data_IF_749187594445
#
_entry.id   IF_749187594445
#
_cell.length_a   1.000
_cell.length_b   1.000
_cell.length_c   1.000
_cell.angle_alpha   90.00
_cell.angle_beta   90.00
_cell.angle_gamma   90.00
#
_symmetry.space_group_name_H-M   'P 1'
#
loop_
_entity.id
_entity.type
_entity.pdbx_description
1 polymer ?
#
# COMPACT_ATOMS: atom_id res chain seq x y z
N UNK A 1 13.81 -13.23 6.05
CA UNK A 1 13.90 -12.22 4.53
C UNK A 1 15.31 -11.53 4.54
N UNK A 2 16.24 -11.76 4.96
CA UNK A 2 17.56 -11.32 4.62
C UNK A 2 17.91 -10.26 3.67
N UNK A 3 18.13 -9.55 4.28
CA UNK A 3 18.27 -8.20 2.79
C UNK A 3 17.34 -7.61 2.32
N UNK A 4 16.42 -7.84 2.72
CA UNK A 4 14.67 -6.82 2.45
C UNK A 4 15.03 -5.60 3.30
N UNK A 5 14.68 -4.43 2.68
CA UNK A 5 14.46 -3.32 3.84
C UNK A 5 13.07 -3.43 4.07
N UNK A 6 12.59 -2.96 5.53
CA UNK A 6 11.24 -3.00 5.67
C UNK A 6 11.09 -1.39 6.43
N UNK A 7 9.58 -1.01 5.34
CA UNK A 7 8.57 0.13 6.27
C UNK A 7 7.89 -0.26 7.07
N UNK A 8 7.74 0.69 8.00
CA UNK A 8 6.44 0.36 8.71
C UNK A 8 5.33 1.95 8.29
N UNK A 9 4.15 1.14 8.90
CA UNK A 9 3.23 2.28 8.84
C UNK A 9 3.19 3.47 10.15
N UNK A 10 3.62 4.30 10.06
CA UNK A 10 3.62 5.86 10.77
C UNK A 10 3.07 6.90 10.65
N UNK A 11 2.50 7.63 11.89
CA UNK A 11 1.87 8.57 11.71
C UNK A 11 3.16 10.20 12.07
N UNK A 12 2.31 11.17 13.03
CA UNK A 12 3.45 12.20 13.74
C UNK A 12 4.43 13.19 12.35
N UNK A 13 3.65 13.39 11.40
CA UNK A 13 4.39 14.20 10.51
C UNK A 13 3.67 15.67 10.26
N UNK A 14 3.15 15.76 11.55
CA UNK A 14 3.13 17.41 12.18
C UNK A 14 4.28 18.32 12.72
N UNK A 15 4.94 16.75 12.96
CA UNK A 15 6.15 17.30 14.49
C UNK A 15 7.30 16.48 13.32
N UNK A 16 7.84 16.81 12.30
CA UNK A 16 8.98 15.86 11.86
C UNK A 16 10.30 15.94 12.56
N UNK A 17 10.24 16.56 13.38
CA UNK A 17 11.85 16.47 14.37
C UNK A 17 11.36 15.48 15.17
N UNK A 18 10.14 15.43 16.25
CA UNK A 18 9.80 14.43 16.83
C UNK A 18 10.01 13.13 16.68
N UNK A 19 9.17 13.20 15.19
CA UNK A 19 9.12 11.69 14.42
C UNK A 19 10.22 11.16 13.57
N UNK A 20 11.47 12.01 13.71
CA UNK A 20 12.30 11.51 13.49
C UNK A 20 13.37 11.02 14.61
N UNK A 21 12.89 11.26 15.39
CA UNK A 21 14.08 10.87 17.04
C UNK A 21 13.28 10.02 17.09
N UNK A 22 12.11 9.90 17.39
CA UNK A 22 11.18 8.44 17.66
C UNK A 22 11.44 7.44 16.52
N UNK A 23 11.15 7.54 15.37
CA UNK A 23 11.78 6.40 14.86
C UNK A 23 12.90 5.90 14.82
N UNK A 24 14.08 6.82 14.47
CA UNK A 24 15.34 6.49 14.54
C UNK A 24 15.74 5.81 15.70
N UNK A 25 15.11 6.26 17.09
CA UNK A 25 15.27 5.50 18.51
C UNK A 25 14.78 3.81 18.45
N UNK A 26 13.95 3.15 17.99
CA UNK A 26 12.92 2.43 17.15
C UNK A 26 14.18 1.92 15.93
N UNK A 27 14.94 2.11 15.18
CA UNK A 27 15.57 1.51 14.37
C UNK A 27 15.06 1.57 12.55
N UNK A 28 13.78 2.56 13.08
CA UNK A 28 12.94 3.12 11.57
C UNK A 28 13.86 3.52 10.67
N UNK A 29 14.34 3.40 9.20
CA UNK A 29 14.68 3.67 8.06
C UNK A 29 13.91 4.09 7.08
N UNK A 30 12.34 3.91 7.46
CA UNK A 30 11.49 3.79 6.19
C UNK A 30 10.25 3.80 6.52
N UNK A 31 9.27 4.34 6.33
CA UNK A 31 8.04 4.53 6.72
C UNK A 31 6.61 4.76 5.52
N UNK A 32 5.62 4.39 5.61
CA UNK A 32 4.39 4.51 4.79
C UNK A 32 3.61 4.90 5.89
N UNK A 33 3.09 6.35 5.01
CA UNK A 33 2.61 7.50 6.11
C UNK A 33 1.55 7.93 5.70
N UNK A 34 -0.05 8.36 6.13
CA UNK A 34 -1.22 8.38 5.86
C UNK A 34 -1.30 9.49 4.74
N UNK A 35 -2.56 9.40 4.29
CA UNK A 35 -2.46 10.58 3.32
C UNK A 35 -3.59 11.87 3.67
N UNK A 36 -3.79 11.68 5.16
CA UNK A 36 -4.30 13.23 5.93
C UNK A 36 -2.97 14.25 5.63
N UNK A 37 -1.80 13.98 6.44
CA UNK A 37 -0.83 14.83 6.02
C UNK A 37 -0.70 15.42 4.48
N UNK A 38 -0.78 15.12 3.75
CA UNK A 38 -0.53 15.03 2.49
C UNK A 38 -1.71 15.53 1.49
N UNK A 39 -2.97 15.78 2.11
CA UNK A 39 -3.88 16.35 1.46
C UNK A 39 -4.62 17.77 2.38
N UNK A 40 -3.82 17.62 3.45
CA UNK A 40 -4.72 19.06 4.04
C UNK A 40 -3.23 20.11 4.08
N UNK A 41 -2.48 19.66 4.07
CA UNK A 41 -0.96 20.81 4.25
C UNK A 41 -0.90 20.99 2.75
N UNK A 42 0.06 22.40 2.53
CA UNK A 42 1.00 22.90 1.37
C UNK A 42 1.81 22.03 0.80
N UNK A 43 2.06 22.17 0.02
CA UNK A 43 3.68 21.52 -0.81
C UNK A 43 4.84 22.46 -0.31
N UNK A 44 4.81 23.19 0.04
CA UNK A 44 5.77 23.88 1.13
C UNK A 44 6.09 23.00 1.97
N UNK A 45 5.42 23.08 2.99
CA UNK A 45 4.90 21.89 4.20
C UNK A 45 5.20 20.47 4.09
N UNK A 46 4.54 19.61 2.53
CA UNK A 46 5.21 18.59 2.68
C UNK A 46 6.41 18.05 2.08
N UNK A 47 7.11 19.04 1.34
CA UNK A 47 8.53 19.46 0.89
C UNK A 47 9.40 19.46 2.19
N UNK A 48 8.99 20.32 2.93
CA UNK A 48 9.91 20.72 4.11
C UNK A 48 10.04 19.41 5.13
N UNK A 49 8.53 19.07 5.53
CA UNK A 49 8.73 17.61 6.60
C UNK A 49 9.07 16.65 5.54
N UNK A 50 9.24 16.52 4.84
CA UNK A 50 9.90 14.93 3.82
C UNK A 50 11.55 15.31 3.94
N UNK A 51 12.05 16.10 3.88
CA UNK A 51 13.25 16.59 4.01
C UNK A 51 14.09 16.83 5.24
N UNK A 52 13.67 17.07 6.16
CA UNK A 52 13.66 16.54 7.51
C UNK A 52 13.51 15.56 8.09
N UNK A 53 12.89 14.46 7.69
CA UNK A 53 12.61 12.97 8.06
C UNK A 53 13.74 12.76 6.70
N UNK A 54 13.90 12.96 6.10
CA UNK A 54 15.21 12.39 5.01
C UNK A 54 16.96 13.03 5.58
N UNK A 55 16.43 13.92 6.06
CA UNK A 55 18.20 14.55 6.48
C UNK A 55 18.31 13.65 8.16
N UNK A 56 17.26 13.63 8.96
CA UNK A 56 17.57 12.60 9.82
C UNK A 56 17.26 11.04 9.60
N UNK A 57 17.70 10.47 8.40
CA UNK A 57 17.61 9.12 7.91
C UNK A 57 16.44 8.67 7.71
N UNK A 58 15.22 8.97 7.42
CA UNK A 58 13.38 8.34 7.19
C UNK A 58 13.35 8.82 5.58
N UNK A 59 12.98 7.48 5.74
CA UNK A 59 12.15 7.63 3.64
C UNK A 59 11.07 7.85 4.17
N UNK A 60 10.58 8.49 3.12
CA UNK A 60 8.83 8.25 3.33
C UNK A 60 8.67 7.06 1.94
N UNK A 61 8.50 5.61 2.03
CA UNK A 61 8.64 5.10 1.02
C UNK A 61 7.17 5.08 0.39
N UNK A 62 6.23 5.20 0.80
CA UNK A 62 4.90 5.16 0.47
C UNK A 62 3.82 5.70 0.74
N UNK A 63 2.63 6.19 0.28
CA UNK A 63 1.69 7.03 1.09
C UNK A 63 0.48 6.23 1.08
N UNK A 64 -0.18 5.69 1.65
CA UNK A 64 -1.79 4.80 1.90
C UNK A 64 -2.66 6.31 1.46
N UNK A 65 -3.35 5.58 0.61
CA UNK A 65 -4.07 6.60 -0.43
C UNK A 65 -5.40 6.48 0.49
N UNK A 66 -6.28 7.54 1.14
CA UNK A 66 -7.90 7.66 1.84
C UNK A 66 -8.62 6.55 1.08
N UNK A 67 -9.49 5.59 2.66
CA UNK A 67 -9.88 4.02 1.88
C UNK A 67 -11.75 4.41 2.40
N UNK A 68 -12.60 3.44 2.08
CA UNK A 68 -13.79 3.37 2.16
C UNK A 68 -14.80 3.93 1.05
N UNK A 69 -15.86 3.98 1.29
CA UNK A 69 -16.89 4.60 0.37
C UNK A 69 -17.15 5.72 -0.10
N UNK A 70 -16.45 6.60 0.39
CA UNK A 70 -16.07 8.02 0.22
C UNK A 70 -15.00 8.60 -0.84
N UNK A 71 -14.13 7.42 -0.61
CA UNK A 71 -13.41 7.62 -1.87
C UNK A 71 -12.76 6.22 -2.37
N UNK A 72 -14.13 5.46 -2.44
CA UNK A 72 -13.71 4.13 -3.40
C UNK A 72 -13.51 4.46 -5.39
N UNK A 73 -12.37 4.46 -5.57
CA UNK A 73 -12.78 3.93 -7.25
C UNK A 73 -13.37 3.35 -8.02
N UNK A 74 -14.24 2.91 -7.70
CA UNK A 74 -15.07 2.05 -7.99
C UNK A 74 -16.67 2.44 -7.29
N UNK A 75 -16.57 3.53 -6.74
CA UNK A 75 -18.05 4.08 -6.06
C UNK A 75 -18.81 3.60 -7.08
N UNK A 76 -20.36 3.21 -7.13
CA UNK A 76 -21.42 2.98 -7.83
C UNK A 76 -22.15 4.30 -8.39
N UNK A 77 -21.98 5.19 -7.17
CA UNK A 77 -22.32 6.68 -7.33
C UNK A 77 -21.29 7.50 -8.53
N UNK A 78 -21.67 8.73 -8.93
CA UNK A 78 -20.36 8.90 -10.32
C UNK A 78 -19.69 9.76 -9.39
N UNK A 79 -20.54 10.92 -8.66
CA UNK A 79 -19.89 11.89 -8.12
C UNK A 79 -19.12 11.41 -7.05
N UNK A 80 -19.12 10.70 -6.41
CA UNK A 80 -18.63 9.86 -5.13
C UNK A 80 -16.97 9.61 -5.91
N UNK A 81 -17.18 8.87 -6.88
CA UNK A 81 -15.94 8.31 -7.71
C UNK A 81 -15.22 9.20 -8.48
N UNK A 82 -15.98 10.33 -9.07
CA UNK A 82 -15.13 11.75 -9.48
C UNK A 82 -14.15 12.48 -8.27
N UNK A 83 -15.38 12.44 -6.96
CA UNK A 83 -14.59 13.12 -6.08
C UNK A 83 -13.29 11.74 -5.25
N UNK A 84 -13.01 11.15 -5.30
CA UNK A 84 -12.52 10.17 -5.03
C UNK A 84 -11.41 10.16 -6.09
N UNK A 85 -11.57 10.41 -7.67
CA UNK A 85 -10.10 10.62 -8.28
C UNK A 85 -9.20 11.46 -7.78
N UNK A 86 -10.15 13.12 -7.86
CA UNK A 86 -9.54 14.25 -7.83
C UNK A 86 -8.67 14.37 -6.01
N UNK A 87 -8.90 13.04 -5.35
CA UNK A 87 -8.20 12.76 -4.27
C UNK A 87 -6.99 12.16 -4.42
N UNK A 88 -7.18 10.94 -5.15
CA UNK A 88 -5.86 10.41 -5.86
C UNK A 88 -4.86 11.08 -6.18
N UNK A 89 -5.38 12.42 -7.70
CA UNK A 89 -4.97 13.02 -8.16
C UNK A 89 -4.04 14.09 -6.97
N UNK A 90 -4.27 14.59 -6.34
CA UNK A 90 -4.28 15.62 -5.51
C UNK A 90 -3.16 14.88 -4.75
N UNK A 91 -3.24 13.75 -4.13
CA UNK A 91 -2.11 12.77 -3.48
C UNK A 91 -1.03 12.67 -4.72
N UNK A 92 -1.40 12.25 -5.46
CA UNK A 92 0.08 12.06 -6.17
C UNK A 92 0.89 13.36 -6.72
N UNK A 93 0.14 14.16 -6.88
CA UNK A 93 0.57 15.78 -6.99
C UNK A 93 1.51 15.94 -5.67
N UNK A 94 0.93 15.97 -4.15
CA UNK A 94 1.37 15.97 -3.22
C UNK A 94 2.96 15.17 -2.46
N UNK A 95 2.60 14.00 -2.96
CA UNK A 95 3.33 12.62 -2.94
C UNK A 95 4.57 13.25 -4.06
N UNK A 96 4.32 13.76 -5.22
CA UNK A 96 6.11 13.98 -6.39
C UNK A 96 6.74 15.17 -5.50
N UNK A 97 5.86 16.28 -4.50
CA UNK A 97 7.12 17.35 -3.98
C UNK A 97 7.53 16.32 -2.77
N UNK A 98 7.11 15.53 -1.97
CA UNK A 98 7.76 15.06 -1.39
C UNK A 98 9.03 13.99 -1.33
N UNK A 99 9.08 13.57 -2.40
CA UNK A 99 9.64 12.42 -3.45
C UNK A 99 9.00 11.03 -2.70
N UNK A 100 8.47 10.80 -2.94
CA UNK A 100 7.55 9.53 -2.73
C UNK A 100 7.49 9.10 -4.25
N UNK A 101 7.50 7.70 -4.17
CA UNK A 101 7.60 6.71 -5.46
C UNK A 101 6.36 5.93 -5.65
N UNK A 102 5.77 5.71 -4.51
CA UNK A 102 4.51 4.93 -4.48
C UNK A 102 2.80 5.08 -3.73
N UNK A 103 1.85 5.94 -4.18
CA UNK A 103 0.78 5.39 -3.23
C UNK A 103 -0.16 4.19 -3.34
N UNK A 104 -0.25 3.85 -2.40
CA UNK A 104 -1.57 2.29 -2.22
C UNK A 104 -2.94 3.09 -2.53
N UNK A 105 -3.55 2.43 -3.25
CA UNK A 105 -4.63 2.53 -3.88
C UNK A 105 -5.66 1.32 -3.61
N UNK A 106 -6.89 1.36 -3.60
CA UNK A 106 -8.04 0.20 -3.28
C UNK A 106 -8.52 0.15 -4.49
N UNK A 107 -8.61 -0.53 -5.23
CA UNK A 107 -10.36 -1.12 -6.06
C UNK A 107 -11.24 -0.43 -6.07
N UNK A 108 -11.82 -0.78 -4.56
CA UNK A 108 -12.85 -0.27 -3.97
C UNK A 108 -13.21 -1.14 -2.99
N UNK A 109 -14.69 -0.88 -2.15
CA UNK A 109 -15.12 -1.56 -1.20
C UNK A 109 -16.53 -2.69 -1.44
N UNK A 110 -16.30 -2.85 -0.16
CA UNK A 110 -17.70 -4.25 -0.82
C UNK A 110 -19.18 -3.24 -0.20
N UNK A 111 -19.02 -2.20 -0.68
CA UNK A 111 -20.23 -2.10 -0.87
C UNK A 111 -21.79 -2.79 -1.44
N UNK A 112 -20.97 -2.92 -2.83
CA UNK A 112 -21.75 -3.57 -4.06
C UNK A 112 -21.62 -5.01 -4.11
N UNK A 113 -21.25 -5.55 -3.02
CA UNK A 113 -20.78 -7.31 -3.56
C UNK A 113 -21.29 -8.07 -4.43
N UNK A 114 -22.38 -7.67 -5.17
CA UNK A 114 -23.30 -7.93 -6.21
C UNK A 114 -22.73 -7.91 -7.26
N UNK A 115 -22.22 -6.44 -7.55
CA UNK A 115 -21.75 -5.60 -8.94
C UNK A 115 -20.10 -5.64 -9.03
N UNK A 116 -19.85 -6.55 -8.33
CA UNK A 116 -17.96 -6.37 -8.61
C UNK A 116 -17.33 -6.34 -9.84
N UNK A 117 -18.26 -7.34 -11.05
CA UNK A 117 -18.06 -6.66 -12.39
C UNK A 117 -18.09 -5.35 -12.59
N UNK A 118 -19.20 -4.49 -12.51
CA UNK A 118 -19.12 -3.15 -12.78
C UNK A 118 -18.05 -2.67 -11.82
N UNK A 119 -17.98 -2.79 -10.78
CA UNK A 119 -17.09 -2.07 -9.92
C UNK A 119 -15.60 -2.12 -10.77
N UNK A 120 -15.42 -3.54 -11.21
CA UNK A 120 -14.17 -3.52 -11.95
C UNK A 120 -13.93 -2.59 -12.80
N UNK A 121 -15.27 -2.45 -13.40
CA UNK A 121 -15.30 -1.51 -15.11
C UNK A 121 -15.25 0.45 -14.42
N UNK A 122 -15.69 0.02 -13.58
CA UNK A 122 -15.78 2.23 -13.01
C UNK A 122 -13.94 1.88 -12.13
N UNK A 123 -13.46 1.05 -11.34
CA UNK A 123 -12.05 1.30 -10.82
C UNK A 123 -11.27 1.02 -12.47
N UNK A 124 -11.13 0.97 -13.37
CA UNK A 124 -10.51 0.83 -14.69
C UNK A 124 -10.93 2.29 -15.14
N UNK A 125 -12.11 3.04 -15.39
CA UNK A 125 -12.48 4.22 -15.81
C UNK A 125 -11.92 5.27 -15.04
N UNK A 126 -11.44 5.35 -13.56
CA UNK A 126 -10.75 6.27 -12.61
C UNK A 126 -9.46 6.09 -12.50
N UNK A 127 -8.89 4.18 -13.25
CA UNK A 127 -7.18 4.63 -13.29
C UNK A 127 -6.38 4.68 -14.61
N UNK A 128 -7.70 4.78 -15.53
CA UNK A 128 -7.48 5.68 -16.51
C UNK A 128 -7.42 7.57 -16.65
N UNK A 129 -8.02 8.03 -15.88
CA UNK A 129 -7.72 9.07 -16.00
C UNK A 129 -6.43 9.52 -14.42
N UNK A 130 -6.20 8.48 -13.24
CA UNK A 130 -5.06 8.76 -12.23
C UNK A 130 -4.15 8.36 -13.48
N UNK A 131 -3.48 7.58 -14.28
CA UNK A 131 -2.52 6.90 -14.89
C UNK A 131 -1.73 7.91 -15.50
N UNK A 132 -2.17 8.83 -16.38
CA UNK A 132 -1.33 10.05 -16.80
C UNK A 132 -0.68 11.19 -15.57
N UNK A 133 -1.43 11.14 -14.78
CA UNK A 133 -1.04 12.14 -13.76
C UNK A 133 -0.42 10.89 -13.18
N UNK A 134 -0.15 10.23 -12.47
CA UNK A 134 1.01 9.02 -11.76
C UNK A 134 2.44 8.82 -13.09
N UNK A 135 2.50 9.28 -14.36
CA UNK A 135 3.20 9.13 -15.40
C UNK A 135 3.85 10.00 -14.87
N UNK A 136 2.98 11.76 -15.05
CA UNK A 136 3.90 12.84 -14.53
C UNK A 136 4.20 13.28 -13.71
N UNK A 137 3.81 12.54 -12.82
CA UNK A 137 4.84 13.59 -11.22
C UNK A 137 5.64 11.72 -10.90
N UNK A 138 5.80 10.94 -11.73
CA UNK A 138 6.19 9.96 -11.13
C UNK A 138 6.28 9.27 -10.20
N UNK A 139 5.34 8.81 -9.52
CA UNK A 139 4.68 8.19 -8.42
C UNK A 139 3.59 7.38 -9.02
N UNK A 140 3.52 6.14 -8.85
CA UNK A 140 3.26 5.19 -9.27
C UNK A 140 1.84 4.82 -8.18
N UNK A 141 0.62 4.14 -8.81
CA UNK A 141 -0.32 3.70 -8.26
C UNK A 141 0.03 1.69 -8.06
N UNK A 142 -0.29 1.85 -6.73
CA UNK A 142 0.36 0.13 -6.01
C UNK A 142 -1.59 -0.23 -5.79
N UNK A 143 -2.01 -0.44 -7.11
CA UNK A 143 -3.19 -1.30 -6.56
C UNK A 143 -3.07 -2.41 -5.45
N UNK A 144 -4.35 -2.28 -4.50
CA UNK A 144 -4.00 -3.29 -3.38
C UNK A 144 -4.81 -4.63 -3.96
N UNK A 145 -4.67 -6.04 -3.65
CA UNK A 145 -5.32 -7.43 -3.40
C UNK A 145 -6.14 -7.09 -2.38
N UNK A 146 -7.73 -7.58 -2.27
CA UNK A 146 -8.60 -6.69 -1.41
C UNK A 146 -9.24 -8.28 -0.65
N UNK A 147 -9.84 -7.89 0.50
CA UNK A 147 -10.43 -8.71 1.15
C UNK A 147 -11.96 -9.38 -0.09
N UNK A 148 -12.45 -10.93 0.62
CA UNK A 148 -13.64 -10.87 -0.42
C UNK A 148 -14.57 -10.12 -0.25
N UNK A 149 -15.35 -10.30 -1.36
CA UNK A 149 -16.34 -9.41 -1.77
C UNK A 149 -16.04 -7.92 -2.21
N UNK A 150 -14.90 -7.81 -2.34
CA UNK A 150 -14.38 -6.47 -2.65
C UNK A 150 -14.25 -6.69 -4.02
N UNK A 151 -13.57 -5.37 -5.07
CA UNK A 151 -13.13 -5.81 -6.63
C UNK A 151 -11.82 -5.63 -6.30
N UNK A 152 -11.10 -6.45 -6.88
CA UNK A 152 -9.26 -6.63 -6.64
C UNK A 152 -9.29 -7.57 -5.94
N UNK A 153 -10.69 -8.59 -5.55
CA UNK A 153 -9.79 -9.80 -4.56
C UNK A 153 -9.40 -10.88 -4.91
N UNK A 154 -9.17 -11.35 -6.42
CA UNK A 154 -8.32 -12.24 -7.26
C UNK A 154 -7.06 -11.18 -8.10
N UNK A 155 -6.30 -12.22 -8.54
CA UNK A 155 -5.40 -11.77 -8.85
C UNK A 155 -5.61 -11.58 -10.46
N UNK A 156 -6.38 -12.59 -11.17
CA UNK A 156 -7.03 -11.99 -12.40
C UNK A 156 -7.72 -10.92 -12.64
N UNK A 157 -8.88 -10.27 -11.57
CA UNK A 157 -8.85 -9.07 -11.20
C UNK A 157 -8.93 -8.09 -11.31
N UNK A 158 -7.12 -7.92 -10.91
CA UNK A 158 -6.27 -6.84 -10.68
C UNK A 158 -5.73 -6.89 -11.99
N UNK A 159 -5.27 -7.66 -12.71
CA UNK A 159 -4.61 -8.10 -13.94
C UNK A 159 -5.53 -7.79 -15.21
N UNK A 160 -6.83 -7.39 -14.82
CA UNK A 160 -7.68 -7.30 -16.18
C UNK A 160 -7.98 -5.56 -16.09
N UNK A 161 -7.89 -5.21 -14.54
CA UNK A 161 -7.57 -3.46 -14.60
C UNK A 161 -6.32 -3.35 -15.30
N UNK A 162 -5.22 -3.55 -14.64
CA UNK A 162 -4.02 -2.97 -14.82
C UNK A 162 -3.73 -3.12 -16.41
N UNK A 163 -4.20 -4.45 -17.20
CA UNK A 163 -3.64 -4.53 -18.58
C UNK A 163 -4.54 -3.81 -19.36
N UNK A 164 -6.38 -3.75 -18.41
CA UNK A 164 -7.29 -2.52 -19.92
C UNK A 164 -6.30 -1.39 -19.74
N UNK A 165 -5.71 -0.46 -18.48
CA UNK A 165 -5.46 0.25 -18.39
C UNK A 165 -3.83 0.66 -19.13
N UNK A 166 -3.19 -0.38 -19.36
CA UNK A 166 -1.77 -0.03 -19.92
C UNK A 166 -0.79 0.61 -19.49
N UNK A 167 -0.25 1.08 -18.65
CA UNK A 167 0.55 2.10 -18.03
C UNK A 167 1.40 1.60 -17.08
N UNK A 168 2.74 2.20 -17.28
CA UNK A 168 3.61 1.64 -16.58
C UNK A 168 3.86 2.08 -15.08
N UNK A 169 3.16 3.09 -15.06
CA UNK A 169 2.94 4.06 -13.79
C UNK A 169 1.87 3.04 -12.80
N UNK A 170 1.42 2.06 -12.79
CA UNK A 170 0.36 1.04 -12.36
C UNK A 170 1.08 -0.09 -11.83
N UNK A 171 0.47 -0.74 -10.61
CA UNK A 171 1.25 -2.22 -10.24
C UNK A 171 0.27 -2.47 -9.44
N UNK A 172 1.17 -3.77 -8.73
CA UNK A 172 0.05 -4.10 -7.46
C UNK A 172 0.81 -3.72 -6.11
N UNK A 173 0.22 -3.64 -5.20
CA UNK A 173 0.48 -3.62 -3.65
C UNK A 173 0.20 -5.26 -3.30
N UNK A 174 0.92 -6.05 -2.86
CA UNK A 174 1.05 -7.47 -2.65
C UNK A 174 0.61 -7.75 -1.14
N UNK A 175 -0.86 -7.69 -0.61
CA UNK A 175 -0.78 -7.62 1.04
C UNK A 175 -1.05 -8.92 0.91
N UNK A 176 -0.50 -9.65 2.34
CA UNK A 176 -0.44 -10.94 2.57
C UNK A 176 -1.43 -11.59 3.30
N UNK A 177 -2.26 -10.38 4.15
CA UNK A 177 -3.54 -10.64 4.88
C UNK A 177 -4.46 -10.95 4.01
N UNK A 178 -4.41 -9.96 3.23
CA UNK A 178 -5.91 -9.91 2.76
C UNK A 178 -5.78 -11.31 1.42
N UNK A 179 -4.72 -11.75 0.68
CA UNK A 179 -4.84 -12.66 0.20
C UNK A 179 -4.54 -14.15 1.00
N UNK A 180 -4.20 -13.88 2.56
CA UNK A 180 -4.81 -15.27 2.97
C UNK A 180 -5.84 -15.60 3.67
N UNK A 181 -6.73 -14.38 3.72
CA UNK A 181 -8.27 -14.07 4.17
C UNK A 181 -9.19 -14.83 2.57
N UNK A 182 -8.41 -14.55 1.21
CA UNK A 182 -9.08 -15.04 0.30
C UNK A 182 -8.86 -16.90 0.26
N UNK A 183 -8.09 -17.30 0.74
CA UNK A 183 -7.74 -18.95 1.30
C UNK A 183 -6.97 -19.21 0.06
N UNK A 184 -6.07 -18.36 -0.26
CA UNK A 184 -5.11 -18.71 -1.98
C UNK A 184 -4.12 -17.61 -2.17
N UNK A 185 -3.34 -17.32 -0.97
CA UNK A 185 -2.28 -16.85 -0.79
C UNK A 185 -1.29 -16.65 -2.09
N UNK A 186 -0.66 -18.11 -2.01
CA UNK A 186 0.41 -18.63 -3.44
C UNK A 186 -0.80 -18.10 -4.72
N UNK A 187 -1.89 -18.98 -4.93
CA UNK A 187 -2.27 -18.43 -5.94
C UNK A 187 -2.62 -17.12 -6.76
N UNK A 188 -3.12 -15.67 -5.85
CA UNK A 188 -3.22 -15.03 -6.00
C UNK A 188 -1.56 -13.74 -6.19
N UNK A 189 -0.31 -14.17 -5.37
CA UNK A 189 0.79 -14.24 -5.52
C UNK A 189 1.43 -14.75 -7.51
N UNK A 190 1.12 -15.62 -7.41
CA UNK A 190 1.78 -16.47 -8.93
C UNK A 190 1.13 -15.78 -9.71
N UNK A 191 0.16 -15.47 -9.78
CA UNK A 191 -0.87 -14.37 -10.82
C UNK A 191 -0.28 -12.74 -10.98
N UNK A 192 0.26 -12.77 -9.92
CA UNK A 192 0.46 -11.09 -10.07
C UNK A 192 1.79 -10.20 -9.87
N UNK A 193 2.61 -11.95 -9.73
CA UNK A 193 4.03 -11.38 -9.23
C UNK A 193 4.94 -10.46 -9.92
N UNK A 194 4.64 -10.30 -11.56
CA UNK A 194 5.49 -9.62 -12.37
C UNK A 194 5.06 -8.69 -12.57
N UNK A 195 4.09 -8.18 -11.60
CA UNK A 195 3.01 -7.02 -11.59
C UNK A 195 3.35 -6.07 -10.31
N UNK A 196 4.19 -6.82 -9.36
CA UNK A 196 4.05 -6.93 -8.05
C UNK A 196 5.14 -5.41 -8.03
N UNK A 197 5.15 -3.81 -6.82
CA UNK A 197 5.58 -3.51 -7.32
C UNK A 197 5.73 -2.24 -5.73
N UNK A 198 5.12 -2.88 -4.88
CA UNK A 198 5.16 -3.46 -3.31
C UNK A 198 4.71 -4.17 -2.08
N UNK A 199 4.83 -4.18 -1.16
CA UNK A 199 3.77 -5.22 -0.18
C UNK A 199 3.35 -4.47 0.89
N UNK A 200 2.19 -5.11 1.29
CA UNK A 200 1.86 -5.16 2.59
C UNK A 200 2.26 -6.28 2.86
N UNK A 201 2.79 -6.00 4.34
CA UNK A 201 3.06 -7.44 5.28
C UNK A 201 2.06 -7.42 6.97
N UNK A 202 0.86 -8.14 6.69
CA UNK A 202 0.13 -8.52 7.92
C UNK A 202 -0.17 -10.08 8.08
N UNK A 203 -0.06 -9.81 9.26
CA UNK A 203 -0.74 -11.56 9.53
C UNK A 203 -2.36 -11.68 9.95
N UNK A 204 -3.27 -12.73 9.65
CA UNK A 204 -4.30 -12.73 10.58
C UNK A 204 -5.22 -14.12 10.71
N UNK A 205 -6.20 -14.32 10.98
CA UNK A 205 -7.10 -15.17 11.78
C UNK A 205 -6.96 -16.29 9.98
N UNK A 206 -7.15 -15.74 8.55
CA UNK A 206 -7.74 -16.29 7.77
C UNK A 206 -9.20 -16.26 7.32
N UNK A 207 -9.95 -14.86 8.70
CA UNK A 207 -11.42 -14.75 8.03
C UNK A 207 -11.56 -13.26 8.37
N UNK A 208 -10.42 -12.27 8.99
CA UNK A 208 -10.55 -10.94 9.62
C UNK A 208 -9.51 -10.04 8.83
N UNK A 209 -9.69 -9.21 8.73
CA UNK A 209 -8.62 -8.34 8.36
C UNK A 209 -7.77 -7.87 9.70
N UNK A 210 -7.04 -8.52 10.38
CA UNK A 210 -6.69 -8.18 11.77
C UNK A 210 -5.70 -7.42 12.36
N UNK A 211 -4.97 -7.50 11.18
CA UNK A 211 -3.50 -6.94 11.33
C UNK A 211 -2.35 -7.31 12.16
N UNK A 212 -2.86 -8.75 12.56
CA UNK A 212 -1.46 -9.14 13.22
C UNK A 212 -0.01 -9.49 12.92
N UNK A 213 0.93 -9.27 13.75
CA UNK A 213 2.16 -9.02 13.66
C UNK A 213 2.72 -10.41 13.24
N UNK A 214 3.10 -10.54 11.98
CA UNK A 214 3.97 -11.86 11.85
C UNK A 214 5.03 -12.29 12.74
N UNK A 215 4.94 -13.74 13.24
CA UNK A 215 4.22 -14.58 12.35
C UNK A 215 3.45 -15.23 12.90
N UNK A 216 2.26 -13.78 14.00
CA UNK A 216 1.00 -14.64 15.13
C UNK A 216 -0.46 -14.51 14.64
N UNK A 217 -0.28 -14.77 13.34
CA UNK A 217 -1.44 -15.45 12.89
C UNK A 217 -0.92 -16.43 12.61
N UNK A 218 -2.24 -16.40 11.09
CA UNK A 218 -2.21 -18.23 10.73
C UNK A 218 -1.79 -18.39 8.87
N UNK A 219 -0.92 -16.96 8.27
CA UNK A 219 -0.54 -16.72 7.43
C UNK A 219 0.97 -17.80 7.10
N UNK A 220 0.59 -18.54 5.72
CA UNK A 220 2.23 -19.52 5.64
C UNK A 220 3.25 -18.48 5.47
N UNK A 221 4.34 -18.24 6.33
CA UNK A 221 5.26 -17.59 6.31
C UNK A 221 6.21 -18.28 5.23
N UNK A 222 6.46 -19.40 5.66
CA UNK A 222 7.18 -20.23 4.96
C UNK A 222 6.68 -20.23 3.53
N UNK A 223 5.90 -20.82 2.98
CA UNK A 223 4.92 -20.95 2.09
C UNK A 223 4.97 -19.26 1.19
N UNK A 224 5.05 -18.32 2.05
CA UNK A 224 5.32 -16.75 0.94
C UNK A 224 6.37 -16.28 1.03
N UNK A 225 7.62 -16.77 1.92
CA UNK A 225 8.86 -16.48 1.62
C UNK A 225 9.59 -17.19 0.57
N UNK A 226 8.78 -18.38 0.34
CA UNK A 226 9.24 -19.48 -0.72
C UNK A 226 8.84 -18.77 -2.34
N UNK A 227 7.74 -18.62 -2.18
CA UNK A 227 7.60 -17.39 -3.67
C UNK A 227 8.34 -16.60 -4.12
N UNK A 228 8.37 -15.47 -2.49
CA UNK A 228 8.71 -14.12 -2.71
C UNK A 228 10.17 -14.30 -3.26
N UNK A 229 11.19 -15.04 -3.06
CA UNK A 229 12.14 -15.49 -2.92
C UNK A 229 12.56 -16.29 -4.71
N UNK A 230 11.40 -15.93 -5.65
CA UNK A 230 11.54 -16.35 -6.85
C UNK A 230 11.24 -15.11 -7.69
N UNK A 231 10.99 -13.50 -6.92
CA UNK A 231 11.08 -12.63 -7.77
C UNK A 231 12.55 -11.79 -8.11
N UNK A 232 12.79 -11.12 -9.14
CA UNK A 232 13.49 -10.39 -9.31
C UNK A 232 13.85 -9.58 -8.31
N UNK A 233 15.33 -9.16 -8.09
CA UNK A 233 15.81 -8.64 -6.64
C UNK A 233 15.54 -7.35 -6.94
N UNK A 234 15.11 -6.11 -7.97
CA UNK A 234 14.75 -5.06 -7.88
C UNK A 234 13.52 -4.23 -7.64
N UNK A 235 12.67 -5.61 -7.52
CA UNK A 235 11.19 -5.42 -6.95
C UNK A 235 11.00 -6.24 -4.89
N UNK A 236 12.22 -6.16 -4.32
CA UNK A 236 12.16 -6.22 -3.69
C UNK A 236 13.04 -5.78 -2.39
N UNK A 237 12.51 -4.61 -2.87
CA UNK A 237 13.30 -3.19 -2.05
C UNK A 237 12.93 -2.79 -1.19
N UNK A 238 11.59 -2.89 -1.22
CA UNK A 238 11.31 -2.28 0.45
C UNK A 238 9.71 -3.00 0.66
N UNK A 239 9.52 -3.69 1.85
CA UNK A 239 8.27 -4.30 2.27
C UNK A 239 7.65 -3.46 3.44
N UNK A 240 6.37 -2.87 3.40
CA UNK A 240 5.57 -1.74 4.34
C UNK A 240 5.03 -3.29 5.41
N UNK A 241 5.78 -2.84 6.43
CA UNK A 241 5.14 -4.10 7.83
C UNK A 241 3.39 -3.11 7.94
N UNK A 242 2.45 -3.32 7.56
CA UNK A 242 0.85 -3.27 7.36
C UNK A 242 0.69 -3.49 9.20
N UNK A 243 1.20 -3.61 10.10
CA UNK A 243 0.52 -3.74 11.57
C UNK A 243 1.52 -2.78 12.50
N UNK A 244 1.01 -2.46 13.55
CA UNK A 244 1.04 -2.12 14.67
C UNK A 244 1.86 -2.37 15.75
N UNK A 245 2.84 -1.76 16.23
CA UNK A 245 3.53 -2.53 17.17
C UNK A 245 2.56 -2.99 18.35
N UNK A 246 2.99 -4.15 19.35
CA UNK A 246 2.27 -4.77 20.55
C UNK A 246 2.15 -4.07 21.11
N UNK A 247 1.19 -3.70 22.34
CA UNK A 247 0.92 -3.14 23.14
C UNK A 247 2.24 -3.00 24.12
N UNK A 248 2.84 -2.13 24.79
CA UNK A 248 4.54 -2.22 25.02
C UNK A 248 5.89 -2.78 24.49
N UNK A 249 5.39 -3.06 23.54
CA UNK A 249 6.56 -3.12 21.90
C UNK A 249 6.89 -2.27 21.05
N UNK A 250 8.11 -1.96 20.44
CA UNK A 250 8.60 -1.26 19.71
C UNK A 250 8.55 -1.28 18.03
N UNK A 251 8.57 -0.58 17.34
CA UNK A 251 8.85 -0.79 16.04
C UNK A 251 10.21 -1.48 15.48
N UNK A 252 11.59 -1.68 16.54
CA UNK A 252 12.68 -2.38 16.64
C UNK A 252 12.50 -4.04 16.97
N UNK A 253 11.52 -4.04 17.83
CA UNK A 253 10.83 -5.44 18.23
C UNK A 253 10.40 -6.37 16.24
N UNK A 254 9.33 -5.73 16.37
CA UNK A 254 8.43 -5.52 15.41
C UNK A 254 9.05 -6.32 14.09
N UNK A 255 10.23 -5.23 13.46
CA UNK A 255 11.00 -4.85 12.47
C UNK A 255 11.84 -6.30 12.50
N UNK A 256 12.79 -6.84 13.80
CA UNK A 256 13.97 -7.85 13.75
C UNK A 256 12.92 -9.39 13.81
N UNK A 257 11.40 -9.42 14.02
CA UNK A 257 10.85 -10.28 13.95
C UNK A 257 10.15 -10.68 12.10
N UNK A 258 9.84 -9.55 11.53
CA UNK A 258 9.64 -9.99 10.12
C UNK A 258 10.50 -10.27 9.49
N UNK A 259 12.08 -9.46 10.15
CA UNK A 259 13.67 -9.79 8.97
C UNK A 259 13.86 -11.11 9.93
N UNK A 260 13.27 -11.87 10.58
CA UNK A 260 13.84 -13.28 11.04
C UNK A 260 13.10 -14.44 9.96
N UNK A 261 12.02 -14.31 9.07
CA UNK A 261 10.99 -15.03 8.72
C UNK A 261 11.65 -15.09 7.17
#
# INVERSE_FOLDING_TARGET
MAGVKLAVCAGGLEDPRKAVDDLAAEGVEAIEANADFFLTNSAGMVTETARILHDGGITIRSVHAPFGNQHSLSAPDEDVRAQAVETHAQLLRQCAYAGVSVIIAHPGTSEAPDRVAEMLDWCQQSLEELAPIAEQTQVRIGLENMLPNHPGTTGEELLRILDAVDSPALGVCFDTGHAHCNGDMRGVFEVVKDRIITFHLADNDGVGDLHFQPPYGTVNWIDFVSVFRTMELEYRDFMTVETPPWPGGGYRQLIGQVSAL
#
